data_IF_888961002680
#
_entry.id   IF_888961002680
#
_cell.length_a   1.000
_cell.length_b   1.000
_cell.length_c   1.000
_cell.angle_alpha   90.00
_cell.angle_beta   90.00
_cell.angle_gamma   90.00
#
_symmetry.space_group_name_H-M   'P 1'
#
loop_
_entity.id
_entity.type
_entity.pdbx_description
1 polymer ?
#
# COMPACT_ATOMS: atom_id res chain seq x y z
N UNK A 1 13.60 11.55 9.30
CA UNK A 1 12.51 10.84 9.64
C UNK A 1 11.89 11.08 8.53
N UNK A 2 11.13 10.48 7.45
CA UNK A 2 10.21 10.48 6.33
C UNK A 2 9.01 9.49 7.04
N UNK A 3 8.35 9.67 8.06
CA UNK A 3 7.10 8.83 8.20
C UNK A 3 5.99 9.96 7.26
N UNK A 4 5.84 9.65 5.61
CA UNK A 4 5.05 9.45 4.97
C UNK A 4 4.75 8.64 4.43
N UNK A 5 3.14 8.41 5.03
CA UNK A 5 2.59 6.96 5.01
C UNK A 5 1.61 6.55 3.84
N UNK A 6 1.70 6.45 2.52
CA UNK A 6 0.78 6.31 1.88
C UNK A 6 0.68 5.09 2.27
N UNK A 7 0.12 4.14 3.16
CA UNK A 7 -0.23 3.11 3.81
C UNK A 7 -1.33 2.20 2.89
N UNK A 8 -1.03 1.45 2.07
CA UNK A 8 -1.88 0.94 0.82
C UNK A 8 -2.17 -0.07 2.14
N UNK A 9 -1.52 -0.52 3.17
CA UNK A 9 -1.76 -1.06 4.27
C UNK A 9 -2.74 -0.49 5.21
N UNK A 10 -2.71 0.82 5.32
CA UNK A 10 -3.29 1.33 6.25
C UNK A 10 -4.45 1.73 5.66
N UNK A 11 -5.16 1.63 4.76
CA UNK A 11 -6.27 1.67 3.99
C UNK A 11 -6.73 0.40 4.48
N UNK A 12 -5.87 -0.57 4.69
CA UNK A 12 -6.68 -2.09 4.65
C UNK A 12 -6.96 -1.74 6.39
N UNK A 13 -5.75 -1.47 7.27
CA UNK A 13 -6.34 -1.54 8.54
C UNK A 13 -6.80 -0.42 9.71
N UNK A 14 -7.50 0.61 8.90
CA UNK A 14 -8.60 1.46 9.05
C UNK A 14 -10.06 1.12 8.48
N UNK A 15 -10.17 0.28 7.78
CA UNK A 15 -11.49 -0.38 8.00
C UNK A 15 -12.36 -1.42 8.93
N UNK A 16 -11.20 -1.90 9.64
CA UNK A 16 -12.02 -2.68 10.56
C UNK A 16 -11.67 -2.45 12.30
N UNK A 17 -10.16 -1.73 12.69
CA UNK A 17 -10.32 -1.90 14.30
C UNK A 17 -9.78 -0.52 15.01
N UNK A 18 -10.85 0.14 15.11
CA UNK A 18 -10.76 1.53 15.83
C UNK A 18 -11.87 1.11 16.84
N UNK A 19 -11.97 -0.08 17.40
CA UNK A 19 -13.13 -0.19 18.63
C UNK A 19 -12.78 -1.34 19.21
N UNK A 20 -12.12 -2.38 19.12
CA UNK A 20 -11.95 -3.41 20.58
C UNK A 20 -10.45 -3.21 21.12
N UNK A 21 -10.98 -2.62 22.09
CA UNK A 21 -10.68 -2.14 23.63
C UNK A 21 -9.95 -3.94 24.01
N UNK A 22 -8.62 -4.16 23.88
CA UNK A 22 -8.29 -5.72 24.11
C UNK A 22 -7.21 -5.55 25.13
N UNK A 23 -7.25 -5.33 26.47
CA UNK A 23 -6.11 -5.80 27.08
C UNK A 23 -5.97 -7.15 27.30
N UNK A 24 -5.01 -7.77 26.81
CA UNK A 24 -4.45 -8.71 26.64
C UNK A 24 -2.61 -9.39 26.75
N UNK A 25 -2.11 -9.00 27.66
CA UNK A 25 -0.27 -9.77 28.27
C UNK A 25 0.44 -9.33 27.18
N UNK A 26 0.81 -7.63 27.30
CA UNK A 26 2.57 -7.65 27.55
C UNK A 26 3.34 -7.53 26.21
N UNK A 27 2.55 -6.88 25.18
CA UNK A 27 3.43 -5.89 24.42
C UNK A 27 1.99 -4.87 23.66
N UNK A 28 1.56 -3.73 23.98
CA UNK A 28 1.24 -3.04 23.70
C UNK A 28 1.86 -2.32 22.84
N UNK A 29 1.27 -2.85 21.54
CA UNK A 29 2.32 -2.14 20.19
C UNK A 29 0.62 -1.25 19.58
N UNK A 30 0.76 0.08 20.21
CA UNK A 30 -0.06 0.89 19.99
C UNK A 30 0.20 1.07 17.89
N UNK A 31 -0.19 0.77 17.14
CA UNK A 31 -0.11 1.55 16.11
C UNK A 31 -0.65 3.32 16.53
N UNK A 32 0.28 3.82 16.37
CA UNK A 32 -0.37 5.30 16.80
C UNK A 32 -1.02 5.69 15.28
N UNK A 33 -1.86 6.23 15.72
CA UNK A 33 -3.28 7.07 14.53
C UNK A 33 -2.03 8.14 14.19
N UNK A 34 -2.37 8.60 12.90
CA UNK A 34 -1.76 9.35 11.90
C UNK A 34 -1.81 10.62 12.47
N UNK A 35 -0.68 10.69 12.10
CA UNK A 35 -0.72 12.44 12.88
C UNK A 35 -1.33 13.40 11.64
N UNK A 36 -2.08 14.55 11.89
CA UNK A 36 -3.14 15.19 10.63
C UNK A 36 -2.09 15.86 9.59
N UNK A 37 -0.26 16.27 10.30
CA UNK A 37 0.88 16.55 9.56
C UNK A 37 1.31 15.47 8.60
N UNK A 38 0.98 14.09 8.87
CA UNK A 38 1.20 13.06 7.74
C UNK A 38 0.32 13.15 7.08
N UNK A 39 -0.74 12.81 7.33
CA UNK A 39 -1.87 12.68 6.42
C UNK A 39 -1.79 13.88 5.52
N UNK A 40 -1.80 15.31 5.62
CA UNK A 40 -1.59 16.46 4.80
C UNK A 40 -0.73 16.66 4.09
N UNK A 41 0.86 15.68 4.07
CA UNK A 41 1.21 15.52 3.46
C UNK A 41 1.49 14.55 2.40
N UNK A 42 0.56 13.00 2.78
CA UNK A 42 -0.17 12.27 1.80
C UNK A 42 -1.08 12.59 0.98
N UNK A 43 -2.21 13.46 1.21
CA UNK A 43 -2.46 14.36 0.49
C UNK A 43 -2.11 15.39 -0.27
N UNK A 44 -0.91 16.07 -0.20
CA UNK A 44 -0.17 16.75 -1.30
C UNK A 44 0.85 15.83 -1.92
N UNK A 45 0.78 14.51 -1.88
CA UNK A 45 1.55 13.58 -2.88
C UNK A 45 0.85 13.07 -4.13
N UNK A 46 -0.75 12.73 -3.38
CA UNK A 46 -1.54 12.17 -3.97
C UNK A 46 -2.01 13.50 -4.76
N UNK A 47 -2.31 14.59 -4.77
CA UNK A 47 -2.84 15.45 -5.47
C UNK A 47 -1.92 16.01 -6.71
N UNK A 48 -0.31 15.86 -6.05
CA UNK A 48 0.67 16.08 -7.14
C UNK A 48 0.61 14.92 -7.82
N UNK A 49 0.73 13.67 -7.71
CA UNK A 49 0.84 13.10 -8.60
C UNK A 49 -0.49 12.80 -9.67
N UNK A 50 -1.73 12.80 -8.93
CA UNK A 50 -2.68 13.57 -9.95
C UNK A 50 -2.81 14.56 -10.59
N UNK A 51 -2.09 15.49 -10.93
CA UNK A 51 -1.87 16.54 -11.92
C UNK A 51 -0.99 16.16 -13.15
N UNK A 52 -0.17 15.19 -12.87
CA UNK A 52 0.64 14.71 -13.63
C UNK A 52 0.18 13.76 -14.81
N UNK A 53 -0.83 12.64 -14.04
CA UNK A 53 -1.43 11.79 -14.25
C UNK A 53 -2.67 11.46 -13.61
N UNK A 54 -3.71 11.99 -14.47
CA UNK A 54 -5.11 12.16 -13.56
C UNK A 54 -5.73 10.61 -13.60
N UNK A 55 -6.39 10.84 -12.68
CA UNK A 55 -7.24 9.77 -12.19
C UNK A 55 -8.78 10.04 -11.69
N UNK A 56 -9.83 9.29 -12.05
CA UNK A 56 -11.05 9.57 -11.38
C UNK A 56 -11.01 9.29 -9.87
N UNK A 57 -11.74 10.03 -9.17
CA UNK A 57 -12.09 9.45 -7.46
C UNK A 57 -12.36 8.32 -7.33
N UNK A 58 -13.44 7.90 -8.23
CA UNK A 58 -14.02 6.17 -8.52
C UNK A 58 -13.10 5.40 -9.11
N UNK A 59 -11.88 5.43 -9.90
CA UNK A 59 -10.90 4.99 -10.38
C UNK A 59 -9.81 4.15 -8.61
N UNK A 60 -9.69 5.81 -7.73
CA UNK A 60 -8.93 5.91 -7.03
C UNK A 60 -9.60 4.83 -5.95
N UNK A 61 -10.85 4.98 -5.91
CA UNK A 61 -11.53 4.00 -4.57
C UNK A 61 -11.34 2.92 -4.68
N UNK A 62 -11.69 2.65 -6.30
CA UNK A 62 -11.99 0.98 -6.29
C UNK A 62 -10.78 0.43 -6.52
N UNK A 63 -9.35 0.94 -6.70
CA UNK A 63 -8.42 0.71 -6.17
C UNK A 63 -7.89 0.50 -4.90
N UNK A 64 -7.73 1.50 -4.31
CA UNK A 64 -7.27 1.65 -3.24
C UNK A 64 -8.00 1.01 -1.75
N UNK A 65 -9.31 0.99 -1.91
CA UNK A 65 -10.36 0.69 -0.91
C UNK A 65 -10.51 -1.14 -1.32
N UNK A 66 -10.99 -1.13 -2.74
CA UNK A 66 -11.76 -2.31 -3.34
C UNK A 66 -10.23 -3.51 -3.91
N UNK A 67 -9.01 -3.38 -3.82
CA UNK A 67 -8.12 -3.95 -4.87
C UNK A 67 -8.53 -4.09 -6.32
N UNK A 68 -9.00 -3.70 -6.92
CA UNK A 68 -9.62 -3.85 -8.25
C UNK A 68 -8.84 -3.32 -9.41
N UNK A 69 -7.62 -3.58 -9.43
CA UNK A 69 -6.99 -3.10 -10.54
C UNK A 69 -7.64 -3.09 -11.72
N UNK A 70 -8.89 -4.40 -12.26
CA UNK A 70 -9.49 -4.04 -13.58
C UNK A 70 -10.09 -3.47 -13.65
N UNK A 71 -10.87 -2.70 -12.39
CA UNK A 71 -11.98 -1.59 -12.98
C UNK A 71 -11.85 -0.35 -13.75
N UNK A 72 -10.36 -0.09 -13.46
CA UNK A 72 -9.62 1.23 -14.10
C UNK A 72 -9.77 1.53 -15.31
N UNK A 73 -10.72 3.11 -16.00
CA UNK A 73 -10.98 3.05 -17.21
C UNK A 73 -9.63 3.46 -17.81
N UNK A 74 -9.06 4.38 -17.00
CA UNK A 74 -7.65 5.08 -17.66
C UNK A 74 -6.91 4.26 -17.11
N UNK A 75 -6.89 2.71 -17.79
CA UNK A 75 -5.22 2.42 -17.18
C UNK A 75 -4.13 2.81 -17.47
N UNK A 76 -3.38 3.43 -18.22
CA UNK A 76 -2.20 3.81 -18.77
C UNK A 76 -1.95 5.46 -17.41
N UNK A 77 -2.82 6.17 -17.42
CA UNK A 77 -2.33 7.09 -16.37
C UNK A 77 -2.79 6.45 -15.50
N UNK A 78 -3.06 5.76 -14.65
CA UNK A 78 -3.46 4.88 -13.16
C UNK A 78 -2.23 4.15 -13.17
N UNK A 79 -1.00 3.62 -14.02
CA UNK A 79 0.10 3.03 -14.34
C UNK A 79 1.06 4.01 -13.91
N UNK A 80 1.12 4.88 -14.38
CA UNK A 80 1.70 6.23 -14.15
C UNK A 80 1.85 6.73 -13.20
N UNK A 81 0.58 7.34 -12.30
CA UNK A 81 0.37 7.62 -11.18
C UNK A 81 0.62 6.79 -10.10
N UNK A 82 0.63 5.24 -10.33
CA UNK A 82 1.41 4.37 -9.29
C UNK A 82 3.02 4.61 -9.19
N UNK A 83 3.43 5.24 -10.40
CA UNK A 83 4.57 5.56 -10.66
C UNK A 83 5.42 6.44 -9.86
N UNK A 84 4.16 7.59 -9.86
CA UNK A 84 4.49 8.75 -8.97
C UNK A 84 4.45 8.63 -7.99
N UNK A 85 3.91 8.12 -7.17
CA UNK A 85 3.48 7.63 -5.98
C UNK A 85 4.74 7.05 -5.18
N UNK A 86 5.57 5.71 -5.95
CA UNK A 86 6.58 5.40 -5.80
C UNK A 86 7.74 5.95 -5.99
N UNK A 87 7.57 7.05 -6.62
CA UNK A 87 8.49 7.58 -6.62
C UNK A 87 8.62 8.77 -5.59
N UNK A 88 7.80 9.29 -5.13
CA UNK A 88 7.84 10.23 -4.47
C UNK A 88 7.74 9.57 -2.52
N UNK A 89 7.36 8.49 -2.26
CA UNK A 89 7.71 7.38 -1.42
C UNK A 89 9.40 6.63 -1.45
N UNK A 90 9.77 6.94 -2.31
CA UNK A 90 11.37 6.72 -2.62
C UNK A 90 11.97 5.07 -2.64
N UNK A 91 10.41 4.30 -3.12
CA UNK A 91 10.66 2.99 -3.57
C UNK A 91 11.12 2.97 -4.90
N UNK A 92 10.73 4.06 -5.76
CA UNK A 92 11.35 3.59 -7.03
C UNK A 92 12.13 4.73 -7.71
N UNK A 93 13.20 4.87 -8.17
CA UNK A 93 13.90 5.68 -8.85
C UNK A 93 12.86 6.51 -10.02
N UNK A 94 13.53 7.53 -10.78
CA UNK A 94 12.80 7.97 -11.94
C UNK A 94 12.88 7.16 -13.77
N UNK A 95 13.77 6.38 -13.29
CA UNK A 95 13.46 5.58 -13.92
C UNK A 95 12.44 4.45 -14.33
N UNK A 96 12.19 3.79 -13.12
CA UNK A 96 11.46 2.98 -12.97
C UNK A 96 12.37 1.24 -11.75
N UNK A 97 13.57 2.09 -11.83
CA UNK A 97 13.83 0.99 -10.60
C UNK A 97 13.63 0.83 -9.12
N UNK A 98 13.46 -0.27 -8.47
CA UNK A 98 13.13 -0.62 -7.24
C UNK A 98 14.07 -0.21 -6.26
N UNK A 99 14.00 0.05 -5.59
CA UNK A 99 14.30 0.72 -4.02
C UNK A 99 14.53 0.13 -2.80
N UNK A 100 14.76 -1.56 -2.99
CA UNK A 100 14.41 -2.44 -2.13
C UNK A 100 14.45 -1.95 -0.52
N UNK A 101 15.74 -1.38 -0.30
CA UNK A 101 16.20 -0.77 0.98
C UNK A 101 15.07 0.23 1.57
N UNK A 102 14.61 1.03 0.87
CA UNK A 102 13.53 1.97 1.02
C UNK A 102 11.72 1.35 1.39
N UNK A 103 11.88 0.15 0.50
CA UNK A 103 11.04 -0.05 0.24
C UNK A 103 10.36 -1.08 1.84
N UNK A 104 11.74 -2.27 1.99
CA UNK A 104 11.70 -2.46 3.36
C UNK A 104 11.76 -2.09 4.55
N UNK A 105 12.23 -0.48 4.88
CA UNK A 105 12.07 0.37 5.92
C UNK A 105 11.13 0.71 5.84
N UNK A 106 10.26 1.07 4.74
CA UNK A 106 8.45 1.03 4.82
C UNK A 106 7.61 -0.08 5.33
N UNK A 107 7.91 -1.22 4.95
CA UNK A 107 7.22 -2.24 5.02
C UNK A 107 7.13 -2.61 6.78
N UNK A 108 8.83 -2.49 7.27
CA UNK A 108 9.35 -2.77 8.51
C UNK A 108 7.93 -2.05 9.39
N UNK A 109 7.55 -0.48 9.04
CA UNK A 109 6.75 0.20 9.45
C UNK A 109 4.89 -0.43 9.45
N UNK A 110 4.65 -1.56 9.21
CA UNK A 110 3.75 -2.41 9.32
C UNK A 110 3.51 -3.25 9.97
N UNK A 111 2.25 -4.42 10.36
CA UNK A 111 1.73 -5.38 10.50
C UNK A 111 2.71 -6.60 10.09
N UNK A 112 2.96 -6.51 8.91
CA UNK A 112 3.63 -7.66 8.56
C UNK A 112 5.34 -8.21 9.01
N UNK A 113 5.54 -9.26 9.25
CA UNK A 113 6.96 -9.76 9.99
C UNK A 113 7.56 -9.70 8.64
N UNK A 114 9.14 -9.31 9.30
CA UNK A 114 9.92 -9.11 8.27
C UNK A 114 10.09 -10.13 7.23
N UNK A 115 9.79 -11.55 7.59
CA UNK A 115 10.25 -12.68 6.47
C UNK A 115 9.30 -12.44 5.47
N UNK A 116 7.83 -12.10 5.34
CA UNK A 116 6.57 -11.85 4.76
C UNK A 116 7.25 -10.67 3.91
N UNK A 117 7.36 -9.35 4.85
CA UNK A 117 8.16 -8.13 3.96
C UNK A 117 9.02 -8.35 3.10
N UNK A 118 10.31 -9.14 3.30
CA UNK A 118 11.48 -9.35 2.69
C UNK A 118 10.99 -10.25 1.18
N UNK A 119 10.15 -11.40 1.70
CA UNK A 119 9.02 -12.27 0.36
C UNK A 119 8.67 -11.49 -0.87
N UNK A 120 8.05 -10.21 -0.17
CA UNK A 120 6.84 -9.56 -1.06
C UNK A 120 7.66 -8.96 -1.48
N UNK A 121 8.58 -7.93 -1.29
CA UNK A 121 9.63 -7.11 -2.01
C UNK A 121 10.73 -7.73 -2.86
N UNK A 122 10.90 -9.03 -2.39
CA UNK A 122 11.81 -10.12 -3.47
C UNK A 122 10.57 -10.49 -4.73
N UNK A 123 9.65 -10.76 -4.42
CA UNK A 123 8.76 -11.48 -5.34
C UNK A 123 8.07 -10.57 -6.13
N UNK A 124 7.79 -9.48 -5.64
CA UNK A 124 6.91 -8.42 -6.59
C UNK A 124 7.64 -7.60 -7.33
N UNK A 125 9.17 -7.39 -7.13
CA UNK A 125 10.01 -6.47 -7.48
C UNK A 125 10.77 -6.92 -8.90
N UNK A 126 10.78 -8.28 -8.60
CA UNK A 126 11.30 -9.14 -9.71
C UNK A 126 10.26 -9.22 -10.57
N UNK A 127 9.84 -8.12 -11.80
CA UNK A 127 9.04 -7.74 -12.86
C UNK A 127 9.83 -7.19 -14.25
N UNK A 128 10.02 -7.80 -14.81
CA UNK A 128 10.10 -7.47 -15.91
C UNK A 128 9.14 -6.67 -17.08
N UNK A 129 9.51 -5.59 -16.97
CA UNK A 129 9.11 -4.52 -17.95
C UNK A 129 10.25 -3.60 -18.27
N UNK A 130 10.24 -2.89 -19.61
CA UNK A 130 11.12 -1.64 -20.01
C UNK A 130 10.28 -0.32 -19.33
N UNK A 131 8.43 -0.28 -19.50
CA UNK A 131 8.07 1.04 -19.65
C UNK A 131 7.56 0.30 -17.30
N UNK A 132 8.32 1.79 -17.01
CA UNK A 132 8.11 2.33 -15.42
C UNK A 132 6.45 2.08 -14.92
N UNK A 133 5.69 2.80 -15.39
CA UNK A 133 4.59 2.83 -14.94
C UNK A 133 3.78 0.84 -15.02
N UNK A 134 4.26 0.28 -15.83
CA UNK A 134 3.78 -0.97 -15.78
C UNK A 134 4.45 -1.75 -15.02
N UNK A 135 5.74 -0.95 -14.67
CA UNK A 135 6.43 -2.24 -13.85
C UNK A 135 5.79 -1.62 -12.51
N UNK A 136 5.63 -0.39 -11.63
CA UNK A 136 5.29 0.12 -11.11
C UNK A 136 3.60 -0.90 -10.97
N UNK A 137 2.84 -0.64 -11.88
CA UNK A 137 1.85 -1.54 -11.76
C UNK A 137 1.65 -3.23 -11.05
N UNK A 138 2.21 -3.84 -12.40
CA UNK A 138 2.54 -5.17 -11.92
C UNK A 138 3.25 -5.45 -10.44
N UNK A 139 4.20 -4.58 -9.66
CA UNK A 139 4.54 -4.74 -8.41
C UNK A 139 3.05 -4.80 -7.53
N UNK A 140 2.44 -3.58 -7.68
CA UNK A 140 0.99 -3.60 -6.68
C UNK A 140 -0.17 -4.74 -7.28
N UNK A 141 -0.15 -4.98 -8.26
CA UNK A 141 -0.69 -6.33 -8.61
C UNK A 141 -0.15 -7.64 -7.82
N UNK A 142 1.13 -7.85 -7.83
CA UNK A 142 1.79 -9.01 -7.34
C UNK A 142 1.70 -9.07 -5.67
N UNK A 143 1.93 -7.35 -5.37
CA UNK A 143 1.58 -7.23 -3.75
C UNK A 143 0.62 -7.29 -3.10
N UNK A 144 -0.70 -6.96 -3.74
CA UNK A 144 -2.27 -7.76 -3.48
C UNK A 144 -2.05 -8.18 -3.61
N UNK A 145 -2.10 -9.44 -4.82
CA UNK A 145 -2.28 -10.95 -4.68
C UNK A 145 -1.16 -12.02 -3.92
N UNK A 146 -0.29 -11.88 -2.75
CA UNK A 146 0.21 -12.14 -1.43
C UNK A 146 -0.41 -11.54 -0.41
N UNK A 147 -0.58 -10.51 -0.65
CA UNK A 147 -1.49 -9.78 0.68
C UNK A 147 -3.51 -10.42 0.77
N UNK A 148 -3.85 -10.68 -0.49
CA UNK A 148 -4.91 -11.29 0.05
C UNK A 148 -5.04 -12.49 1.10
N UNK A 149 -3.79 -13.37 1.11
CA UNK A 149 -4.16 -14.73 2.34
C UNK A 149 -4.26 -14.21 3.30
N UNK A 150 -3.54 -12.92 4.00
CA UNK A 150 -3.27 -12.42 5.30
C UNK A 150 -5.17 -11.58 5.45
N UNK A 151 -6.00 -11.17 4.69
CA UNK A 151 -7.66 -10.78 4.85
C UNK A 151 -8.64 -11.46 4.99
N UNK A 152 -8.41 -12.45 4.62
CA UNK A 152 -9.40 -13.54 4.98
C UNK A 152 -9.12 -14.26 6.09
N UNK A 153 -8.40 -14.16 6.97
CA UNK A 153 -8.40 -14.71 8.35
C UNK A 153 -9.11 -13.93 9.28
N UNK A 154 -9.38 -12.84 9.23
CA UNK A 154 -9.73 -11.51 10.50
C UNK A 154 -11.56 -11.91 10.29
N UNK A 155 -12.05 -12.21 8.43
CA UNK A 155 -13.24 -12.54 8.88
C UNK A 155 -14.24 -13.93 9.63
N UNK A 156 -13.01 -14.78 9.13
CA UNK A 156 -13.67 -15.84 9.91
C UNK A 156 -13.69 -16.94 11.18
N UNK A 157 -12.88 -15.63 11.79
CA UNK A 157 -12.91 -16.33 13.74
C UNK A 157 -13.86 -15.52 14.34
N UNK A 158 -14.92 -14.60 13.65
CA UNK A 158 -15.89 -14.17 13.86
C UNK A 158 -16.96 -14.42 14.10
N UNK A 159 -17.52 -15.61 12.90
CA UNK A 159 -18.22 -16.48 12.73
C UNK A 159 -18.58 -18.01 12.99
N UNK A 160 -17.21 -18.42 13.89
CA UNK A 160 -17.40 -19.43 14.72
C UNK A 160 -17.80 -19.62 16.13
N UNK A 161 -18.85 -18.74 16.52
CA UNK A 161 -19.06 -18.33 17.93
C UNK A 161 -20.82 -18.67 17.48
N UNK A 162 -21.57 -19.82 16.79
CA UNK A 162 -22.75 -19.93 17.49
C UNK A 162 -23.25 -21.67 17.02
#
# INVERSE_FOLDING_TARGET
>A
RVHGIFNMSQLCVYSVCCLALGLVSGKAVFSESPTSSELNNDLAVIRFCNLTSPISLESMNSVLVNRQLTAVENAEDFKCFLHCLYNRYNWMDEEGGFLLRNMKSSLEATRLDDLTADWIIFKCSAVHSSDRCERAFKFTQCFWDETKEFSDEEDSALYRIH
#
